data_IF_958460921313
#
_entry.id   IF_958460921313
#
_cell.length_a   1.000
_cell.length_b   1.000
_cell.length_c   1.000
_cell.angle_alpha   90.00
_cell.angle_beta   90.00
_cell.angle_gamma   90.00
#
_symmetry.space_group_name_H-M   'P 1'
#
loop_
_entity.id
_entity.type
_entity.pdbx_description
1 polymer ?
#
# COMPACT_ATOMS: atom_id res chain seq x y z
N UNK A 1 -9.27 -34.33 -1.70
CA UNK A 1 -7.23 -33.87 -1.17
C UNK A 1 -8.02 -32.81 -0.27
N UNK A 2 -8.19 -32.51 0.82
CA UNK A 2 -8.10 -31.71 1.88
C UNK A 2 -7.08 -30.63 1.75
N UNK A 3 -7.10 -29.29 1.25
CA UNK A 3 -5.67 -27.83 1.16
C UNK A 3 -6.27 -27.72 2.40
N UNK A 4 -5.34 -27.70 3.26
CA UNK A 4 -5.66 -26.84 4.56
C UNK A 4 -4.01 -25.90 4.34
N UNK A 5 -5.05 -24.21 4.77
CA UNK A 5 -3.66 -23.39 4.90
C UNK A 5 -3.49 -23.48 6.35
N UNK A 6 -1.93 -23.62 5.84
CA UNK A 6 -1.30 -23.19 7.10
C UNK A 6 -0.03 -21.99 7.13
N UNK A 7 -0.33 -21.08 6.86
CA UNK A 7 -0.39 -19.65 7.42
C UNK A 7 -0.50 -19.31 8.49
N UNK A 8 -0.06 -19.05 9.81
CA UNK A 8 0.11 -17.89 10.64
C UNK A 8 0.81 -19.06 11.94
N UNK A 9 2.67 -18.93 11.88
CA UNK A 9 3.23 -19.12 12.78
C UNK A 9 4.42 -18.73 12.42
N UNK A 10 4.91 -17.65 13.38
CA UNK A 10 5.44 -16.93 13.28
C UNK A 10 5.95 -15.41 13.88
N UNK A 11 5.14 -15.01 15.01
CA UNK A 11 5.56 -13.57 15.16
C UNK A 11 6.46 -13.52 16.72
N UNK A 12 7.37 -13.80 16.37
CA UNK A 12 8.42 -14.01 17.79
C UNK A 12 9.04 -12.52 18.42
N UNK A 13 8.32 -11.72 18.73
CA UNK A 13 9.47 -10.14 19.27
C UNK A 13 8.41 -9.49 20.29
N UNK A 14 7.36 -10.38 20.80
CA UNK A 14 7.17 -9.24 22.10
C UNK A 14 7.28 -10.03 23.58
N UNK A 15 7.30 -10.07 24.98
CA UNK A 15 7.27 -10.89 25.56
C UNK A 15 5.87 -11.51 26.04
N UNK A 16 5.19 -13.06 25.99
CA UNK A 16 3.99 -13.77 25.37
C UNK A 16 3.59 -14.26 26.63
N UNK A 17 3.83 -13.82 27.88
CA UNK A 17 2.70 -14.78 28.86
C UNK A 17 2.25 -13.93 29.50
N UNK A 18 2.01 -12.76 29.83
CA UNK A 18 0.89 -11.87 30.11
C UNK A 18 -0.18 -11.17 29.26
N UNK A 19 0.19 -11.40 28.03
CA UNK A 19 -1.00 -10.65 26.90
C UNK A 19 -2.07 -11.94 26.79
N UNK A 20 -1.58 -13.80 26.31
CA UNK A 20 -2.36 -14.46 26.28
C UNK A 20 -3.80 -14.94 26.83
N UNK A 21 -3.09 -14.74 28.12
CA UNK A 21 -4.79 -15.19 29.15
C UNK A 21 -5.91 -13.85 28.59
N UNK A 22 -5.31 -12.79 28.65
CA UNK A 22 -6.47 -11.54 28.39
C UNK A 22 -6.88 -11.71 27.07
N UNK A 23 -6.12 -12.15 25.70
CA UNK A 23 -6.52 -12.19 24.27
C UNK A 23 -6.77 -13.41 23.90
N UNK A 24 -6.83 -14.50 24.95
CA UNK A 24 -7.74 -15.72 24.62
C UNK A 24 -9.43 -15.73 25.22
N UNK A 25 -9.63 -15.39 26.29
CA UNK A 25 -10.45 -14.99 27.28
C UNK A 25 -12.07 -13.67 26.02
N UNK A 26 -10.84 -12.68 25.51
CA UNK A 26 -11.42 -11.93 24.59
C UNK A 26 -11.69 -12.62 23.50
N UNK A 27 -11.18 -13.90 22.67
CA UNK A 27 -11.47 -14.39 21.98
C UNK A 27 -11.93 -15.21 21.71
N UNK A 28 -12.97 -16.02 23.04
CA UNK A 28 -13.57 -17.31 23.17
C UNK A 28 -15.03 -16.42 23.26
N UNK A 29 -15.19 -15.25 24.14
CA UNK A 29 -16.58 -14.36 24.00
C UNK A 29 -17.01 -13.69 22.65
N UNK A 30 -15.83 -13.51 21.83
CA UNK A 30 -16.15 -12.60 20.58
C UNK A 30 -16.74 -14.12 19.30
N UNK A 31 -16.18 -15.50 19.34
CA UNK A 31 -16.26 -16.44 18.85
C UNK A 31 -17.83 -17.01 19.18
N UNK A 32 -18.45 -16.61 20.23
CA UNK A 32 -19.99 -16.88 20.81
C UNK A 32 -20.83 -16.46 20.33
N UNK A 33 -20.79 -15.04 19.35
CA UNK A 33 -21.76 -14.20 19.16
C UNK A 33 -22.08 -13.74 18.14
N UNK A 34 -22.01 -14.35 17.11
CA UNK A 34 -22.01 -14.47 16.06
C UNK A 34 -23.59 -14.52 15.18
N UNK A 35 -24.64 -13.36 15.24
CA UNK A 35 -25.70 -13.85 14.65
C UNK A 35 -26.03 -14.51 13.77
N UNK A 36 -27.22 -15.62 13.77
CA UNK A 36 -27.57 -16.20 12.75
C UNK A 36 -27.78 -15.52 11.62
N UNK A 37 -28.14 -14.23 11.56
CA UNK A 37 -28.09 -13.60 10.25
C UNK A 37 -26.50 -13.48 9.51
N UNK A 38 -25.30 -13.04 10.43
CA UNK A 38 -24.44 -13.07 10.26
C UNK A 38 -23.46 -14.45 9.83
N UNK A 39 -24.42 -15.77 10.36
CA UNK A 39 -23.57 -16.96 9.70
C UNK A 39 -24.36 -17.34 8.14
N UNK A 40 -25.48 -16.45 7.90
CA UNK A 40 -26.42 -16.85 7.01
C UNK A 40 -25.54 -15.75 5.71
N UNK A 41 -25.51 -14.96 6.41
CA UNK A 41 -24.06 -13.70 4.92
C UNK A 41 -23.21 -14.27 5.23
N UNK A 42 -22.48 -14.65 5.76
CA UNK A 42 -21.31 -15.93 5.48
C UNK A 42 -21.36 -16.68 4.79
N UNK A 43 -22.14 -17.97 4.75
CA UNK A 43 -22.66 -18.89 3.99
C UNK A 43 -23.00 -18.08 2.69
N UNK A 44 -23.10 -17.22 2.17
CA UNK A 44 -23.76 -16.99 0.79
C UNK A 44 -22.86 -16.00 -0.11
N UNK A 45 -21.69 -15.64 1.35
CA UNK A 45 -20.18 -14.92 0.62
C UNK A 45 -19.45 -15.97 0.40
N UNK A 46 -19.79 -17.22 1.06
CA UNK A 46 -18.52 -18.61 0.48
C UNK A 46 -19.29 -19.31 -0.98
N UNK A 47 -20.83 -19.05 -0.78
CA UNK A 47 -21.43 -19.27 -2.41
C UNK A 47 -21.16 -18.72 -3.37
N UNK A 48 -20.47 -17.21 -3.30
CA UNK A 48 -20.77 -16.65 -4.20
C UNK A 48 -19.20 -16.64 -4.67
N UNK A 49 -18.49 -16.65 -3.36
CA UNK A 49 -17.08 -17.11 -3.85
C UNK A 49 -16.92 -18.36 -4.69
N UNK A 50 -17.18 -19.29 -4.34
CA UNK A 50 -17.39 -20.88 -4.67
C UNK A 50 -17.72 -20.38 -6.82
N UNK A 51 -19.14 -19.99 -6.95
CA UNK A 51 -19.23 -19.41 -7.95
C UNK A 51 -18.26 -18.92 -8.99
N UNK A 52 -17.62 -17.68 -8.44
CA UNK A 52 -17.13 -17.26 -8.63
C UNK A 52 -15.30 -17.82 -9.25
N UNK A 53 -15.30 -18.46 -8.62
CA UNK A 53 -13.68 -18.88 -8.44
C UNK A 53 -13.97 -20.29 -9.99
N UNK A 54 -15.20 -21.24 -9.88
CA UNK A 54 -15.51 -21.76 -10.61
C UNK A 54 -15.82 -21.31 -12.13
N UNK A 55 -16.40 -19.68 -12.56
CA UNK A 55 -16.11 -19.30 -13.60
C UNK A 55 -14.66 -18.90 -14.03
N UNK A 56 -14.22 -18.41 -13.08
CA UNK A 56 -12.43 -18.17 -13.77
C UNK A 56 -11.22 -18.96 -13.56
N UNK A 57 -12.23 -20.46 -13.63
CA UNK A 57 -11.04 -21.24 -12.69
C UNK A 57 -9.64 -21.83 -14.21
N UNK A 58 -10.25 -21.20 -15.33
CA UNK A 58 -9.85 -21.57 -16.30
C UNK A 58 -9.01 -20.51 -16.46
N UNK A 59 -8.91 -19.48 -16.38
CA UNK A 59 -8.43 -17.93 -16.18
C UNK A 59 -7.12 -17.55 -14.81
N UNK A 60 -7.29 -18.04 -13.43
CA UNK A 60 -7.13 -17.90 -12.44
C UNK A 60 -5.85 -18.63 -12.46
N UNK A 61 -4.47 -18.09 -12.91
CA UNK A 61 -3.11 -19.20 -12.78
C UNK A 61 -2.38 -19.01 -11.88
N UNK A 62 -1.98 -19.39 -10.94
CA UNK A 62 -0.70 -19.47 -10.12
C UNK A 62 1.01 -19.20 -11.02
N UNK A 63 1.26 -18.02 -10.02
CA UNK A 63 2.44 -17.56 -10.38
C UNK A 63 3.65 -17.16 -10.04
N UNK A 64 4.44 -18.14 -9.78
CA UNK A 64 5.13 -18.30 -8.49
C UNK A 64 6.06 -17.26 -8.43
N UNK A 65 6.32 -16.33 -9.46
CA UNK A 65 7.25 -15.59 -9.45
C UNK A 65 6.42 -14.22 -8.48
N UNK A 66 5.29 -14.08 -8.32
CA UNK A 66 4.44 -13.39 -8.06
C UNK A 66 4.51 -13.14 -6.45
N UNK A 67 6.17 -13.26 -5.62
CA UNK A 67 6.27 -13.35 -4.24
C UNK A 67 5.06 -12.37 -3.37
N UNK A 68 5.18 -12.87 -1.97
CA UNK A 68 4.49 -11.75 -1.13
C UNK A 68 5.14 -10.39 -0.76
N UNK A 69 6.22 -10.85 -0.91
CA UNK A 69 7.14 -9.53 -0.79
C UNK A 69 6.83 -8.20 -2.24
N UNK A 70 7.00 -9.19 -3.41
CA UNK A 70 6.60 -8.39 -4.57
C UNK A 70 5.34 -7.50 -4.59
N UNK A 71 4.26 -8.32 -4.26
CA UNK A 71 3.10 -7.76 -4.28
C UNK A 71 2.32 -6.81 -2.52
N UNK A 72 3.32 -6.42 -2.31
CA UNK A 72 2.88 -6.08 -0.93
C UNK A 72 4.54 -4.60 -0.44
N UNK A 73 4.50 -4.11 0.07
CA UNK A 73 5.20 -3.03 0.57
C UNK A 73 6.72 -3.91 1.11
N UNK A 74 6.53 -4.94 1.14
CA UNK A 74 7.64 -5.65 2.00
C UNK A 74 9.75 -5.13 1.49
N UNK A 75 8.98 -5.20 -0.03
CA UNK A 75 10.36 -5.42 -0.75
C UNK A 75 10.68 -4.04 -0.58
N UNK A 76 9.84 -2.85 -0.57
CA UNK A 76 10.43 -1.37 -0.07
C UNK A 76 10.77 -1.05 1.00
N UNK A 77 11.06 -2.10 2.10
CA UNK A 77 11.51 -1.29 3.33
C UNK A 77 13.37 -1.47 3.07
N UNK A 78 13.75 -1.78 2.35
CA UNK A 78 15.25 -1.72 2.69
C UNK A 78 15.68 -0.71 1.54
N UNK A 79 14.73 0.03 0.54
CA UNK A 79 15.30 0.61 -0.42
C UNK A 79 14.72 2.37 -0.16
N UNK A 80 16.22 3.02 0.12
CA UNK A 80 16.32 4.44 0.43
C UNK A 80 14.56 5.38 0.62
N UNK A 81 14.54 5.57 -0.87
CA UNK A 81 13.16 6.12 -1.46
C UNK A 81 11.55 6.07 -1.35
N UNK A 82 11.82 4.70 -1.25
CA UNK A 82 10.36 3.71 -1.45
C UNK A 82 10.33 3.42 0.54
N UNK A 83 11.06 3.64 1.36
CA UNK A 83 10.70 2.68 2.39
C UNK A 83 10.31 4.00 3.78
N UNK A 84 10.39 5.45 3.14
CA UNK A 84 10.30 6.68 3.48
C UNK A 84 8.81 6.95 4.13
N UNK A 85 7.36 6.08 3.79
CA UNK A 85 6.38 6.44 4.17
C UNK A 85 5.85 4.58 3.67
N UNK A 86 5.06 3.72 4.96
CA UNK A 86 4.66 2.47 4.67
C UNK A 86 2.90 2.99 4.13
N UNK A 87 2.80 2.48 3.08
CA UNK A 87 1.10 2.31 2.61
C UNK A 87 0.87 1.01 2.61
N UNK A 88 -0.11 0.69 3.30
CA UNK A 88 -0.86 -0.84 3.46
C UNK A 88 -1.25 -1.41 2.01
N UNK A 89 -1.67 -0.66 1.03
CA UNK A 89 -2.27 -1.03 -0.16
C UNK A 89 -1.30 -0.79 -1.24
N UNK A 90 0.38 -0.47 -1.07
CA UNK A 90 0.79 -0.47 -1.26
C UNK A 90 1.49 -2.02 -2.17
N UNK A 91 2.09 -2.16 -3.06
CA UNK A 91 3.15 -3.21 -3.92
C UNK A 91 4.07 -2.39 -3.81
N UNK A 92 5.46 -3.44 -4.27
CA UNK A 92 6.40 -2.90 -4.35
C UNK A 92 7.01 -2.67 -5.73
N UNK A 93 8.15 -1.43 -5.65
CA UNK A 93 8.54 -0.92 -6.86
C UNK A 93 8.78 -1.94 -8.03
N UNK A 94 10.23 -3.09 -7.10
CA UNK A 94 10.33 -4.35 -7.77
C UNK A 94 8.97 -5.07 -8.85
N UNK A 95 7.81 -4.77 -8.25
CA UNK A 95 6.92 -6.10 -9.31
C UNK A 95 6.60 -5.17 -10.34
N UNK A 96 6.72 -3.42 -10.33
CA UNK A 96 6.46 -2.30 -11.26
C UNK A 96 7.96 -2.77 -12.68
N UNK A 97 8.88 -2.82 -12.02
CA UNK A 97 9.83 -3.22 -13.08
C UNK A 97 9.64 -4.42 -13.35
N UNK A 98 9.20 -5.62 -12.71
CA UNK A 98 9.48 -7.06 -13.52
C UNK A 98 8.31 -6.83 -14.61
N UNK A 99 7.39 -5.72 -14.50
CA UNK A 99 6.02 -5.63 -15.64
C UNK A 99 6.55 -5.35 -16.77
N UNK A 100 7.18 -3.80 -16.57
CA UNK A 100 7.88 -3.08 -17.27
C UNK A 100 8.80 -4.06 -18.16
N UNK A 101 9.51 -4.79 -17.53
CA UNK A 101 10.44 -5.80 -18.18
C UNK A 101 10.13 -6.56 -19.17
N UNK A 102 9.15 -7.45 -18.23
CA UNK A 102 8.63 -8.87 -18.78
C UNK A 102 7.30 -8.41 -19.90
N UNK A 103 6.92 -7.03 -20.72
CA UNK A 103 6.28 -6.63 -21.46
C UNK A 103 6.95 -5.96 -22.26
N UNK A 104 8.11 -5.33 -22.13
CA UNK A 104 8.97 -4.76 -22.85
C UNK A 104 8.71 -3.57 -23.11
N UNK A 105 8.23 -2.60 -21.68
CA UNK A 105 7.87 -1.70 -22.01
C UNK A 105 8.93 -0.38 -21.76
N UNK A 106 9.52 0.02 -23.13
CA UNK A 106 10.45 1.04 -23.09
C UNK A 106 9.89 2.73 -23.50
N UNK A 107 8.45 2.52 -23.99
CA UNK A 107 8.49 4.00 -24.53
C UNK A 107 6.80 3.98 -24.06
N UNK A 108 6.02 5.26 -24.17
CA UNK A 108 4.55 5.45 -24.24
C UNK A 108 4.18 5.90 -23.03
N UNK A 109 3.07 5.86 -22.38
CA UNK A 109 3.11 6.47 -20.83
C UNK A 109 2.00 5.01 -19.83
N UNK A 110 2.53 5.26 -18.55
CA UNK A 110 1.90 4.19 -17.74
C UNK A 110 0.16 5.28 -16.97
N UNK A 111 -0.52 4.57 -17.11
CA UNK A 111 -1.62 5.25 -16.26
C UNK A 111 -1.93 4.02 -15.17
N UNK A 112 -1.71 4.77 -14.18
CA UNK A 112 -2.04 4.24 -12.61
C UNK A 112 -3.59 4.89 -12.44
N UNK A 113 -4.78 4.10 -12.45
CA UNK A 113 -6.22 4.71 -12.36
C UNK A 113 -6.16 4.87 -10.43
N UNK A 114 -5.56 4.15 -9.68
CA UNK A 114 -5.33 4.16 -8.02
C UNK A 114 -4.04 4.35 -7.72
N UNK A 115 -3.26 5.22 -8.09
CA UNK A 115 -1.83 5.43 -7.94
C UNK A 115 -1.24 5.40 -6.41
N UNK A 116 -2.37 5.42 -4.95
CA UNK A 116 -2.06 5.35 -4.07
C UNK A 116 -0.71 6.22 -3.46
N UNK A 117 0.01 5.34 -2.92
CA UNK A 117 1.52 5.72 -2.68
C UNK A 117 2.62 6.72 -3.98
N UNK A 118 2.37 6.35 -4.95
CA UNK A 118 2.67 6.77 -6.27
C UNK A 118 4.14 5.31 -6.71
N UNK A 119 3.87 4.31 -6.64
CA UNK A 119 4.60 3.14 -6.87
C UNK A 119 4.96 2.88 -8.11
N UNK A 120 3.91 2.72 -8.62
CA UNK A 120 3.84 3.05 -10.47
C UNK A 120 4.03 3.62 -11.12
N UNK A 121 3.96 5.10 -10.32
CA UNK A 121 4.70 6.18 -11.18
C UNK A 121 5.43 6.52 -11.24
N UNK A 122 6.53 6.28 -9.73
CA UNK A 122 8.20 6.61 -9.44
C UNK A 122 8.83 5.38 -10.26
N UNK A 123 8.02 4.31 -10.01
CA UNK A 123 9.28 3.08 -10.18
C UNK A 123 9.03 3.08 -11.92
N UNK A 124 8.32 3.76 -12.69
CA UNK A 124 8.26 3.83 -14.58
C UNK A 124 8.95 5.53 -14.36
N UNK A 125 8.69 6.25 -13.96
CA UNK A 125 9.46 7.00 -14.16
C UNK A 125 11.07 6.91 -14.13
N UNK A 126 11.66 6.38 -12.99
CA UNK A 126 13.06 5.45 -13.35
C UNK A 126 13.52 4.87 -13.63
N UNK A 127 12.52 3.78 -14.34
CA UNK A 127 12.87 3.03 -15.66
C UNK A 127 12.49 4.24 -16.90
N UNK A 128 12.56 5.13 -17.06
CA UNK A 128 12.58 6.57 -18.03
C UNK A 128 11.25 6.29 -18.44
N UNK A 129 10.22 6.08 -18.22
CA UNK A 129 8.59 5.55 -18.64
C UNK A 129 7.64 6.82 -18.29
N UNK A 130 7.25 8.10 -19.16
CA UNK A 130 6.01 8.72 -18.44
C UNK A 130 5.50 8.18 -17.53
N UNK A 131 4.69 8.80 -16.36
CA UNK A 131 3.60 7.91 -15.93
C UNK A 131 2.60 9.04 -15.30
N UNK A 132 1.02 8.98 -15.54
CA UNK A 132 -0.04 9.47 -15.04
C UNK A 132 -0.56 8.57 -14.15
N UNK A 133 -1.00 9.25 -12.88
CA UNK A 133 -1.81 8.44 -11.47
C UNK A 133 -3.20 9.39 -11.54
N UNK A 134 -3.92 8.58 -11.16
CA UNK A 134 -5.12 9.21 -10.06
C UNK A 134 -4.96 8.44 -9.06
N UNK A 135 -5.80 9.38 -7.91
CA UNK A 135 -5.93 8.98 -6.19
C UNK A 135 -6.44 9.91 -6.08
N UNK A 136 -7.82 9.33 -5.24
CA UNK A 136 -8.92 9.83 -4.64
C UNK A 136 -8.49 10.55 -3.21
N UNK A 137 -7.58 9.91 -2.59
CA UNK A 137 -7.30 10.26 -1.03
C UNK A 137 -6.55 10.81 -1.01
N UNK A 138 -6.74 12.18 -0.34
CA UNK A 138 -5.87 13.08 -0.21
C UNK A 138 -4.25 12.83 0.47
N UNK A 139 -4.24 11.36 1.28
CA UNK A 139 -2.70 11.14 2.29
C UNK A 139 -1.84 11.00 0.67
N UNK A 140 -2.57 9.85 -0.12
CA UNK A 140 -1.70 9.49 -1.14
C UNK A 140 -1.47 10.51 -1.93
N UNK A 141 -2.12 11.42 -2.40
CA UNK A 141 -2.08 12.96 -3.61
C UNK A 141 -0.41 13.08 -2.58
N UNK A 142 -0.46 13.45 -1.48
CA UNK A 142 0.32 14.48 -0.47
C UNK A 142 1.60 13.84 -0.66
N UNK A 143 2.04 12.19 -0.49
CA UNK A 143 2.93 11.49 -0.59
C UNK A 143 3.66 11.82 -1.37
N UNK A 144 2.78 11.37 -2.99
CA UNK A 144 3.24 11.82 -3.93
C UNK A 144 3.47 12.70 -4.73
N UNK A 145 2.91 13.56 -4.06
CA UNK A 145 3.57 15.54 -4.35
C UNK A 145 4.74 15.90 -3.23
N UNK A 146 5.24 15.50 -2.35
CA UNK A 146 5.96 15.09 -1.34
C UNK A 146 7.01 14.53 -1.70
N UNK A 147 6.78 13.63 -2.33
CA UNK A 147 8.54 12.65 -3.11
C UNK A 147 8.44 13.61 -4.38
N UNK A 148 7.69 14.00 -5.15
CA UNK A 148 7.89 14.55 -6.19
C UNK A 148 9.26 16.30 -6.23
N UNK A 149 8.81 16.38 -4.62
CA UNK A 149 9.32 17.55 -4.56
C UNK A 149 10.95 17.16 -3.89
N UNK A 150 10.73 16.12 -3.28
CA UNK A 150 12.42 15.38 -2.42
C UNK A 150 12.93 15.18 -4.13
N UNK A 151 12.53 14.46 -5.16
CA UNK A 151 13.54 14.77 -6.15
C UNK A 151 13.99 15.79 -6.85
N UNK A 152 13.27 16.79 -6.61
CA UNK A 152 13.62 18.19 -7.50
C UNK A 152 15.16 19.00 -6.80
N UNK A 153 15.87 19.33 -6.86
CA UNK A 153 16.81 20.17 -6.53
C UNK A 153 16.37 20.62 -5.45
N UNK A 154 16.71 20.81 -4.36
CA UNK A 154 15.96 21.89 -3.24
C UNK A 154 16.63 23.01 -3.99
N UNK A 155 15.84 24.10 -3.64
CA UNK A 155 16.22 25.49 -4.37
C UNK A 155 16.75 26.16 -2.54
N UNK A 156 17.22 27.21 -2.61
CA UNK A 156 16.99 28.82 -1.60
C UNK A 156 15.74 29.19 -0.85
N UNK A 157 15.04 29.34 -1.84
CA UNK A 157 13.79 29.27 -1.27
C UNK A 157 13.18 28.40 -0.47
N UNK A 158 13.07 27.07 -0.81
CA UNK A 158 12.79 25.91 -0.13
C UNK A 158 13.25 25.65 1.58
N UNK A 159 14.79 26.30 1.28
CA UNK A 159 15.18 26.12 2.53
C UNK A 159 14.93 27.50 3.44
N UNK A 160 14.53 28.56 3.06
CA UNK A 160 14.04 29.86 3.60
C UNK A 160 12.41 29.42 4.22
N UNK A 161 11.80 28.94 3.64
CA UNK A 161 10.19 28.33 4.21
C UNK A 161 10.64 27.72 5.11
N UNK A 162 11.69 26.04 5.11
CA UNK A 162 11.96 25.71 6.48
C UNK A 162 12.44 26.71 7.51
N UNK A 163 13.13 27.62 7.50
CA UNK A 163 13.87 28.46 7.99
C UNK A 163 12.53 29.37 9.27
N UNK A 164 11.54 29.36 8.42
CA UNK A 164 10.60 30.81 8.67
C UNK A 164 9.45 29.94 9.38
N UNK A 165 9.45 28.46 8.71
CA UNK A 165 8.65 27.48 10.11
C UNK A 165 8.59 27.16 11.11
N UNK A 166 10.65 26.78 11.32
CA UNK A 166 10.98 26.55 12.73
C UNK A 166 11.39 27.74 13.48
N UNK A 167 11.09 29.17 12.80
CA UNK A 167 10.72 30.55 13.86
C UNK A 167 9.29 30.14 14.17
N UNK A 168 8.33 29.80 13.50
CA UNK A 168 7.29 30.09 13.94
C UNK A 168 6.22 29.14 14.50
N UNK A 169 7.28 27.99 14.58
CA UNK A 169 6.96 26.86 15.29
C UNK A 169 7.00 27.14 17.28
N UNK A 170 7.01 28.09 17.37
CA UNK A 170 6.63 28.24 18.55
C UNK A 170 5.77 29.12 19.37
N UNK A 171 4.49 29.58 18.14
CA UNK A 171 3.26 29.66 18.67
C UNK A 171 2.09 29.16 18.01
N UNK A 172 1.46 28.47 18.48
CA UNK A 172 0.42 27.80 18.30
C UNK A 172 -0.86 28.78 17.14
N UNK A 173 -0.37 28.18 16.01
CA UNK A 173 -2.25 28.79 15.13
C UNK A 173 -2.18 27.66 14.12
N UNK A 174 -3.04 26.80 13.98
CA UNK A 174 -3.97 26.11 13.15
C UNK A 174 -3.54 26.93 11.56
N UNK A 175 -2.92 26.46 10.48
CA UNK A 175 -2.96 26.87 8.96
C UNK A 175 -3.32 26.21 8.19
N UNK A 176 -4.50 26.86 7.83
CA UNK A 176 -5.33 26.43 6.60
C UNK A 176 -4.28 26.78 5.31
N UNK A 177 -3.87 25.53 4.57
CA UNK A 177 -3.00 25.56 3.46
C UNK A 177 -3.95 25.48 2.66
N UNK A 178 -3.95 26.21 1.45
CA UNK A 178 -4.32 26.47 0.05
C UNK A 178 -2.91 26.60 -0.75
N UNK A 179 -2.87 25.29 -1.35
CA UNK A 179 -2.32 25.24 -3.15
C UNK A 179 -2.52 25.38 -4.05
N UNK A 180 -2.39 26.44 -4.84
CA UNK A 180 -2.61 26.82 -5.99
C UNK A 180 -1.91 26.05 -7.08
N UNK A 181 -2.89 25.60 -7.88
CA UNK A 181 -1.64 25.00 -8.93
C UNK A 181 -2.38 25.19 -9.88
N UNK A 182 -1.64 25.81 -11.11
CA UNK A 182 -2.06 26.63 -12.05
C UNK A 182 -1.20 25.56 -13.23
N UNK A 183 -2.21 25.17 -14.47
CA UNK A 183 -2.33 24.10 -15.15
C UNK A 183 -1.08 24.45 -16.32
#
# INVERSE_FOLDING_TARGET
MKLTSTYLKDNTLFPLEKTLINSLDINLENQAYISTEQQTALAEIDGFDSKLEKHFHNKIKLQPALTRQLVSFQANKPRPVYRWYKYKEAFSASLVELFLSKYGVTSGRVLDPFAGSGTALFAASDAGVNADGIELLTVGQQIILTRKCLEREFTPDDFTALRSTRLKGNKGKKSKIRVRLDY
#
